data_IF_836872926154
#
_entry.id   IF_836872926154
#
_cell.length_a   1.000
_cell.length_b   1.000
_cell.length_c   1.000
_cell.angle_alpha   90.00
_cell.angle_beta   90.00
_cell.angle_gamma   90.00
#
_symmetry.space_group_name_H-M   'P 1'
#
loop_
_entity.id
_entity.type
_entity.pdbx_description
1 polymer ?
#
# COMPACT_ATOMS: atom_id res chain seq x y z
N UNK A 1 -6.25 -5.58 21.07
CA UNK A 1 -5.56 -5.05 19.48
C UNK A 1 -5.86 -4.25 19.20
N UNK A 2 -5.06 -3.18 18.58
CA UNK A 2 -5.18 -1.95 17.99
C UNK A 2 -6.08 -1.82 16.52
N UNK A 3 -6.41 -0.27 16.89
CA UNK A 3 -7.57 -0.18 15.72
C UNK A 3 -6.73 -0.17 14.53
N UNK A 4 -6.71 -0.44 12.83
CA UNK A 4 -6.09 0.11 11.63
C UNK A 4 -7.04 0.36 11.12
N UNK A 5 -6.58 1.98 10.36
CA UNK A 5 -7.01 2.25 8.98
C UNK A 5 -6.44 1.78 7.92
N UNK A 6 -7.61 1.62 6.85
CA UNK A 6 -7.18 1.11 5.77
C UNK A 6 -7.66 2.45 4.79
N UNK A 7 -6.59 2.74 3.73
CA UNK A 7 -6.83 3.64 2.97
C UNK A 7 -7.24 2.89 1.78
N UNK A 8 -8.29 2.83 0.79
CA UNK A 8 -8.68 1.58 -0.06
C UNK A 8 -9.35 2.38 -1.09
N UNK A 9 -9.90 1.62 -1.54
CA UNK A 9 -10.35 1.89 -3.17
C UNK A 9 -9.84 2.17 -4.34
N UNK A 10 -9.06 1.33 -4.03
CA UNK A 10 -7.55 1.32 -5.51
C UNK A 10 -7.13 0.36 -6.12
N UNK A 11 -7.90 -0.97 -6.00
CA UNK A 11 -9.57 -1.03 -6.24
C UNK A 11 -9.72 -1.71 -5.10
N UNK A 12 -11.62 -1.32 -5.10
CA UNK A 12 -12.28 -1.79 -4.16
C UNK A 12 -11.88 -3.41 -3.86
N UNK A 13 -11.80 -4.31 -5.39
CA UNK A 13 -11.59 -5.42 -5.08
C UNK A 13 -10.17 -5.91 -4.60
N UNK A 14 -9.49 -5.02 -4.63
CA UNK A 14 -7.88 -5.20 -3.79
C UNK A 14 -8.22 -5.43 -2.27
N UNK A 15 -8.81 -4.32 -1.87
CA UNK A 15 -9.34 -3.96 -0.77
C UNK A 15 -9.59 -4.93 -0.23
N UNK A 16 -10.83 -5.88 -0.56
CA UNK A 16 -11.94 -6.54 -0.21
C UNK A 16 -10.90 -7.81 0.15
N UNK A 17 -9.32 -7.96 -0.33
CA UNK A 17 -8.52 -8.77 0.33
C UNK A 17 -7.72 -8.46 1.62
N UNK A 18 -7.77 -7.61 1.72
CA UNK A 18 -7.17 -6.96 2.60
C UNK A 18 -8.42 -6.77 4.13
N UNK A 19 -9.23 -6.91 4.06
CA UNK A 19 -10.43 -6.58 5.21
C UNK A 19 -10.63 -8.15 5.47
N UNK A 20 -10.90 -9.06 4.55
CA UNK A 20 -10.82 -10.39 4.71
C UNK A 20 -9.51 -11.00 5.53
N UNK A 21 -8.01 -11.24 4.83
CA UNK A 21 -7.32 -11.74 5.48
C UNK A 21 -6.78 -10.96 6.75
N UNK A 22 -7.14 -9.79 7.49
CA UNK A 22 -7.32 -8.85 8.51
C UNK A 22 -8.02 -10.03 9.41
N UNK A 23 -9.16 -9.93 9.23
CA UNK A 23 -10.46 -10.91 9.71
C UNK A 23 -9.67 -12.29 10.35
N UNK A 24 -9.34 -13.05 9.27
CA UNK A 24 -8.34 -14.49 9.43
C UNK A 24 -7.62 -14.20 9.98
N UNK A 25 -6.61 -13.21 10.07
CA UNK A 25 -5.61 -13.19 11.10
C UNK A 25 -5.93 -13.27 12.81
N UNK A 26 -7.45 -12.09 12.88
CA UNK A 26 -7.23 -12.19 14.11
C UNK A 26 -8.32 -13.86 14.92
N UNK A 27 -9.20 -13.78 13.71
CA UNK A 27 -9.71 -15.05 14.54
C UNK A 27 -8.83 -16.52 14.54
N UNK A 28 -7.60 -16.52 13.86
CA UNK A 28 -6.67 -17.88 14.37
C UNK A 28 -5.31 -17.43 14.99
N UNK A 29 -5.54 -15.82 15.76
CA UNK A 29 -4.80 -15.30 16.63
C UNK A 29 -5.47 -15.73 17.99
N UNK A 30 -6.56 -15.36 17.99
CA UNK A 30 -7.73 -14.97 19.48
C UNK A 30 -8.73 -16.16 19.26
N UNK A 31 -9.34 -16.77 18.38
CA UNK A 31 -10.26 -17.84 18.64
C UNK A 31 -11.83 -17.42 18.28
N UNK A 32 -12.80 -18.46 18.15
CA UNK A 32 -14.01 -17.96 18.97
C UNK A 32 -14.22 -17.09 17.70
N UNK A 33 -15.07 -16.13 18.50
CA UNK A 33 -15.91 -14.85 17.00
C UNK A 33 -15.05 -13.43 17.70
N UNK A 34 -13.35 -13.60 17.59
CA UNK A 34 -12.92 -12.00 17.27
C UNK A 34 -12.80 -11.95 15.82
N UNK A 35 -12.77 -10.60 15.80
CA UNK A 35 -12.49 -9.84 14.24
C UNK A 35 -11.82 -8.75 14.73
N UNK A 36 -11.23 -8.71 13.85
CA UNK A 36 -10.08 -7.43 13.85
C UNK A 36 -11.32 -5.67 13.90
N UNK A 37 -10.39 -5.11 14.14
CA UNK A 37 -10.84 -3.42 14.43
C UNK A 37 -10.56 -2.59 13.30
N UNK A 38 -11.49 -2.05 12.44
CA UNK A 38 -10.62 -1.45 11.29
C UNK A 38 -12.09 -0.22 11.41
N UNK A 39 -10.99 0.93 10.66
CA UNK A 39 -11.68 1.55 10.03
C UNK A 39 -11.03 1.97 8.71
N UNK A 40 -11.99 1.92 7.50
CA UNK A 40 -12.08 1.87 6.08
C UNK A 40 -12.13 3.89 5.53
N UNK A 41 -11.52 3.85 4.73
CA UNK A 41 -11.34 5.13 3.93
C UNK A 41 -11.66 4.59 2.51
N UNK A 42 -12.48 4.05 1.67
CA UNK A 42 -12.93 3.79 0.35
C UNK A 42 -12.83 4.75 -0.66
N UNK A 43 -12.09 5.37 -1.52
CA UNK A 43 -11.90 5.79 -2.36
C UNK A 43 -12.79 5.49 -3.28
N UNK A 44 -13.56 6.52 -4.10
CA UNK A 44 -13.84 6.35 -5.91
C UNK A 44 -12.92 6.19 -6.44
N UNK A 45 -12.43 5.15 -7.10
CA UNK A 45 -11.20 4.96 -7.80
C UNK A 45 -11.21 5.85 -8.87
N UNK A 46 -12.31 6.24 -9.67
CA UNK A 46 -12.31 6.80 -10.72
C UNK A 46 -10.94 8.28 -10.73
N UNK A 47 -11.44 8.90 -9.32
CA UNK A 47 -10.77 10.28 -9.52
C UNK A 47 -9.18 10.11 -8.90
N UNK A 48 -9.15 8.72 -8.14
CA UNK A 48 -7.50 8.34 -8.19
C UNK A 48 -6.74 8.43 -9.10
N UNK A 49 -7.91 7.42 -10.07
CA UNK A 49 -6.96 7.19 -11.46
C UNK A 49 -6.91 8.17 -12.30
N UNK A 50 -7.70 9.13 -12.42
CA UNK A 50 -7.65 10.25 -13.28
C UNK A 50 -6.68 10.95 -13.27
N UNK A 51 -6.18 11.23 -11.98
CA UNK A 51 -5.11 12.60 -11.28
C UNK A 51 -3.88 11.55 -11.59
N UNK A 52 -3.71 10.14 -11.80
CA UNK A 52 -2.62 9.43 -11.92
C UNK A 52 -2.38 9.53 -13.04
N UNK A 53 -3.54 9.40 -14.27
CA UNK A 53 -2.90 9.60 -15.47
C UNK A 53 -3.00 10.73 -15.99
N UNK A 54 -3.48 12.35 -15.31
CA UNK A 54 -2.70 13.13 -15.69
C UNK A 54 -1.32 14.02 -14.70
N UNK A 55 -0.95 12.75 -14.28
CA UNK A 55 0.47 13.26 -14.11
C UNK A 55 0.01 13.86 -12.59
N UNK A 56 -1.29 14.71 -12.23
CA UNK A 56 -1.73 15.39 -10.93
C UNK A 56 -1.30 14.75 -9.24
N UNK A 57 0.32 14.04 -8.96
CA UNK A 57 0.55 13.34 -7.42
C UNK A 57 0.08 14.45 -6.57
N UNK A 58 -0.07 15.69 -6.88
CA UNK A 58 -0.22 16.95 -5.67
C UNK A 58 -1.54 16.58 -5.07
N UNK A 59 -2.45 16.53 -6.03
CA UNK A 59 -3.58 16.54 -6.07
C UNK A 59 -4.41 15.10 -5.57
N UNK A 60 -3.55 14.22 -5.71
CA UNK A 60 -4.15 12.72 -5.28
C UNK A 60 -3.34 12.58 -3.70
N UNK A 61 -2.19 13.56 -3.70
CA UNK A 61 -1.66 13.56 -2.28
C UNK A 61 -2.64 14.35 -1.25
N UNK A 62 -3.53 15.03 -1.45
CA UNK A 62 -4.10 16.11 -1.00
C UNK A 62 -5.22 15.32 -0.18
N UNK A 63 -5.55 14.36 -1.26
CA UNK A 63 -7.12 13.45 -0.81
C UNK A 63 -6.50 12.39 0.15
N UNK A 64 -5.18 12.01 -0.14
CA UNK A 64 -4.87 10.44 0.64
C UNK A 64 -4.29 10.83 1.98
N UNK A 65 -4.07 12.17 2.24
CA UNK A 65 -3.77 12.88 3.15
C UNK A 65 -4.59 12.99 4.39
N UNK A 66 -5.91 14.15 3.70
CA UNK A 66 -7.51 14.27 4.18
C UNK A 66 -7.37 12.06 4.45
N UNK A 67 -7.87 11.78 3.64
CA UNK A 67 -8.04 10.35 4.17
C UNK A 67 -7.32 9.41 5.62
N UNK A 68 -6.17 10.19 5.37
CA UNK A 68 -5.32 9.34 6.61
C UNK A 68 -5.62 10.50 7.96
N UNK A 69 -5.87 11.34 8.29
CA UNK A 69 -6.13 12.43 9.34
C UNK A 69 -7.66 12.18 10.26
N UNK A 70 -8.66 11.57 8.75
CA UNK A 70 -9.80 11.38 9.03
C UNK A 70 -9.57 9.70 9.79
N UNK A 71 -9.08 8.98 9.40
CA UNK A 71 -9.08 7.76 10.09
C UNK A 71 -8.53 8.07 11.20
N UNK A 72 -7.10 8.73 11.50
CA UNK A 72 -6.84 8.87 12.80
C UNK A 72 -7.65 9.90 13.86
N UNK A 73 -8.06 11.07 13.21
CA UNK A 73 -9.21 11.45 13.91
C UNK A 73 -10.63 10.36 14.52
N UNK A 74 -11.02 9.17 13.91
CA UNK A 74 -11.61 8.40 13.79
C UNK A 74 -11.31 7.19 15.22
N UNK A 75 -10.10 7.12 15.17
CA UNK A 75 -9.34 6.22 16.77
C UNK A 75 -8.40 5.06 15.51
N UNK A 76 -7.63 5.47 14.68
CA UNK A 76 -6.86 4.32 14.37
C UNK A 76 -5.57 4.79 14.76
N UNK A 77 -5.26 3.65 15.00
CA UNK A 77 -3.48 3.27 15.64
C UNK A 77 -1.97 3.29 14.90
N UNK A 78 -3.00 2.88 13.54
CA UNK A 78 -1.51 2.75 12.67
C UNK A 78 -2.70 2.68 11.34
N UNK A 79 -1.38 3.03 10.03
CA UNK A 79 -2.45 2.89 8.60
C UNK A 79 -1.90 1.82 7.48
N UNK A 80 -2.84 1.76 6.76
CA UNK A 80 -2.23 0.54 5.59
C UNK A 80 -2.85 1.61 4.90
N UNK A 81 -2.09 1.73 3.45
CA UNK A 81 -2.18 2.34 2.24
C UNK A 81 -2.84 0.48 1.51
N UNK A 82 -3.85 0.63 1.00
CA UNK A 82 -4.32 -0.77 0.09
C UNK A 82 -4.11 -0.97 -1.31
N UNK A 83 -2.73 -0.36 -1.72
CA UNK A 83 -2.45 0.03 -3.23
C UNK A 83 -0.64 0.14 -3.22
N UNK A 84 0.04 -0.50 -4.54
CA UNK A 84 1.29 -0.64 -4.52
C UNK A 84 1.54 1.28 -4.83
N UNK A 85 0.74 1.22 -6.21
CA UNK A 85 1.05 2.69 -6.99
C UNK A 85 1.46 4.14 -6.27
N UNK A 86 0.47 3.68 -4.89
CA UNK A 86 -0.09 5.23 -4.20
C UNK A 86 1.20 5.04 -2.94
N UNK A 87 1.98 4.31 -2.93
CA UNK A 87 3.19 4.57 -1.78
C UNK A 87 4.34 5.14 -2.20
N UNK A 88 4.46 5.72 -3.52
CA UNK A 88 4.34 7.16 -4.02
C UNK A 88 4.38 7.75 -3.04
N UNK A 89 3.12 8.58 -2.62
CA UNK A 89 2.56 9.45 -1.81
C UNK A 89 2.78 8.96 -0.11
N UNK A 90 3.44 7.53 0.23
CA UNK A 90 3.04 6.84 1.56
C UNK A 90 4.46 8.20 2.05
N UNK A 91 5.84 9.11 1.91
CA UNK A 91 6.06 9.76 3.09
C UNK A 91 5.43 11.13 3.23
N UNK A 92 4.16 11.33 2.49
CA UNK A 92 3.34 12.40 2.71
C UNK A 92 2.30 12.05 3.31
N UNK A 93 1.80 11.19 3.49
CA UNK A 93 0.70 10.54 4.60
C UNK A 93 1.00 9.92 5.64
N UNK A 94 2.09 10.02 5.62
CA UNK A 94 2.99 9.80 6.93
C UNK A 94 3.56 10.86 7.92
N UNK A 95 3.81 11.89 7.07
CA UNK A 95 3.93 13.15 7.94
C UNK A 95 2.73 14.00 7.75
N UNK A 96 1.68 13.17 7.84
CA UNK A 96 0.59 14.39 7.92
C UNK A 96 -0.56 13.92 9.18
N UNK A 97 0.18 12.32 9.87
CA UNK A 97 -0.76 12.09 10.66
C UNK A 97 0.80 11.97 11.79
N UNK A 98 0.38 11.35 13.17
CA UNK A 98 1.08 10.72 14.29
C UNK A 98 1.33 9.40 14.66
N UNK A 99 0.38 8.86 13.98
CA UNK A 99 0.29 7.06 13.78
C UNK A 99 1.35 6.41 12.70
N UNK A 100 1.87 5.57 13.00
CA UNK A 100 2.57 4.67 11.67
C UNK A 100 1.81 3.97 10.78
N UNK A 101 2.74 4.98 9.34
CA UNK A 101 2.07 3.88 8.53
C UNK A 101 2.93 2.64 7.98
N UNK A 102 2.17 1.41 7.61
CA UNK A 102 2.71 0.27 7.60
C UNK A 102 3.03 -0.52 6.07
N UNK A 103 4.18 0.54 5.49
CA UNK A 103 4.30 0.60 4.32
C UNK A 103 4.92 -0.87 3.41
N UNK A 104 4.13 -1.09 2.08
CA UNK A 104 3.93 -2.24 1.89
C UNK A 104 5.42 -2.96 1.26
N UNK A 105 6.15 -1.78 0.89
CA UNK A 105 7.34 -3.02 0.42
C UNK A 105 8.22 -3.14 1.90
N UNK A 106 8.16 -2.53 2.95
CA UNK A 106 8.83 -2.85 3.96
C UNK A 106 8.27 -4.06 4.46
N UNK A 107 7.02 -4.53 4.84
CA UNK A 107 6.35 -5.95 4.83
C UNK A 107 6.71 -7.07 3.81
N UNK A 108 6.80 -6.54 2.40
CA UNK A 108 7.57 -7.49 0.84
C UNK A 108 8.89 -7.69 1.34
N UNK A 109 9.75 -6.53 1.78
CA UNK A 109 11.42 -6.95 1.72
C UNK A 109 11.86 -8.07 3.09
N UNK A 110 11.19 -7.71 4.20
CA UNK A 110 11.28 -8.70 4.85
C UNK A 110 11.13 -10.51 4.69
N UNK A 111 9.80 -10.41 3.96
CA UNK A 111 9.04 -11.93 3.70
C UNK A 111 10.39 -12.23 2.62
N UNK A 112 10.57 -11.73 1.69
CA UNK A 112 11.58 -11.68 0.23
C UNK A 112 12.87 -12.19 0.99
N UNK A 113 13.38 -11.49 1.81
CA UNK A 113 14.80 -11.89 2.54
C UNK A 113 14.60 -12.89 3.54
N UNK A 114 13.48 -13.28 4.43
CA UNK A 114 13.52 -14.66 4.50
C UNK A 114 13.08 -15.91 4.12
N UNK A 115 13.15 -15.46 2.73
CA UNK A 115 13.18 -16.83 1.55
C UNK A 115 14.16 -16.99 1.27
N UNK A 116 15.50 -15.95 1.52
CA UNK A 116 16.84 -15.79 1.03
C UNK A 116 17.26 -15.42 -0.20
N UNK A 117 16.01 -14.80 -0.71
CA UNK A 117 15.85 -14.19 -2.51
C UNK A 117 16.29 -12.75 -1.93
N UNK A 118 17.42 -12.31 -2.86
CA UNK A 118 18.10 -11.18 -3.27
C UNK A 118 17.64 -10.41 -4.27
N UNK A 119 17.03 -10.64 -5.15
CA UNK A 119 17.18 -10.11 -6.54
C UNK A 119 15.57 -10.76 -7.37
N UNK A 120 14.30 -10.16 -6.32
CA UNK A 120 13.05 -10.78 -7.20
C UNK A 120 12.46 -10.33 -8.28
N UNK A 121 11.80 -10.73 -9.22
CA UNK A 121 10.90 -10.32 -9.98
C UNK A 121 10.03 -9.42 -9.47
N UNK A 122 9.82 -8.48 -9.82
CA UNK A 122 8.61 -7.00 -9.83
C UNK A 122 8.09 -6.90 -10.81
N UNK A 123 6.38 -7.47 -10.83
CA UNK A 123 5.49 -7.02 -11.97
C UNK A 123 4.30 -5.89 -10.83
N UNK A 124 3.97 -4.96 -11.82
CA UNK A 124 3.27 -3.87 -11.20
C UNK A 124 2.59 -3.13 -12.39
N UNK A 125 2.28 -2.03 -11.92
CA UNK A 125 1.70 -1.17 -12.71
C UNK A 125 3.32 -0.55 -13.24
N UNK A 126 3.20 0.17 -14.80
CA UNK A 126 4.36 1.01 -14.90
C UNK A 126 5.11 2.08 -13.92
N UNK A 127 4.17 2.79 -13.10
CA UNK A 127 4.93 3.42 -12.19
C UNK A 127 5.49 2.66 -10.92
N UNK A 128 4.88 1.56 -10.26
CA UNK A 128 5.65 0.93 -9.77
C UNK A 128 7.05 -0.10 -10.47
N UNK A 129 6.53 -0.46 -11.59
CA UNK A 129 8.28 -0.97 -12.20
C UNK A 129 9.37 -0.22 -13.17
N UNK A 130 8.76 1.30 -12.57
CA UNK A 130 9.91 2.37 -13.40
C UNK A 130 10.43 3.02 -12.45
N UNK A 131 9.43 3.36 -11.47
CA UNK A 131 10.11 4.68 -10.63
C UNK A 131 10.62 4.30 -9.20
N UNK A 132 11.39 4.99 -8.68
CA UNK A 132 12.19 4.59 -7.60
C UNK A 132 11.48 4.57 -6.00
N UNK A 133 10.31 4.88 -6.05
CA UNK A 133 9.47 4.86 -4.89
C UNK A 133 9.16 3.76 -3.78
N UNK A 134 9.43 2.44 -4.95
CA UNK A 134 9.29 0.78 -4.68
C UNK A 134 10.19 0.21 -4.53
N UNK A 135 11.05 0.29 -5.61
CA UNK A 135 12.05 -0.28 -5.94
C UNK A 135 13.32 0.10 -5.25
N UNK A 136 13.59 1.82 -5.35
CA UNK A 136 14.72 2.14 -4.65
C UNK A 136 14.58 1.63 -2.76
N UNK A 137 13.36 1.84 -2.23
CA UNK A 137 13.17 1.55 -1.05
C UNK A 137 13.57 0.06 -0.90
N UNK A 138 13.45 -0.98 -1.43
CA UNK A 138 13.67 -1.94 -1.52
C UNK A 138 15.17 -2.46 -1.71
N UNK A 139 15.95 -1.36 -2.33
CA UNK A 139 17.27 -1.52 -2.73
C UNK A 139 18.21 -0.53 -1.16
N UNK A 140 18.02 0.21 -1.17
CA UNK A 140 18.61 1.28 -0.32
C UNK A 140 18.33 0.49 1.35
N UNK A 141 17.19 0.16 1.68
CA UNK A 141 17.22 -0.31 3.10
C UNK A 141 16.72 -1.56 3.38
N UNK A 142 16.98 -2.24 2.43
CA UNK A 142 17.10 -3.72 2.23
C UNK A 142 18.34 -4.85 1.52
N UNK A 143 18.89 -3.95 1.07
CA UNK A 143 19.73 -4.59 -0.07
C UNK A 143 19.15 -5.36 -1.25
N UNK A 144 17.78 -5.22 -1.56
CA UNK A 144 16.91 -6.07 -2.65
C UNK A 144 17.40 -5.15 -4.04
N UNK A 145 17.72 -6.23 -4.76
CA UNK A 145 17.82 -5.74 -6.33
C UNK A 145 16.58 -6.34 -7.16
N UNK A 146 15.11 -5.48 -7.13
CA UNK A 146 14.12 -6.01 -8.35
C UNK A 146 14.50 -6.19 -9.34
N UNK A 147 14.35 -7.20 -10.40
CA UNK A 147 14.09 -7.30 -12.20
C UNK A 147 12.27 -6.93 -12.47
N UNK A 148 13.03 -6.27 -13.17
CA UNK A 148 11.62 -5.94 -13.92
C UNK A 148 11.71 -6.12 -15.12
N UNK A 149 10.47 -6.34 -16.08
CA UNK A 149 10.44 -6.65 -17.41
C UNK A 149 11.06 -5.86 -18.58
N UNK A 150 11.22 -6.08 -19.80
CA UNK A 150 12.10 -4.71 -20.94
C UNK A 150 10.74 -4.24 -21.28
N UNK A 151 10.89 -3.35 -21.91
CA UNK A 151 10.07 -2.00 -21.84
C UNK A 151 8.75 -2.60 -22.72
N UNK A 152 8.59 -3.92 -23.48
CA UNK A 152 7.70 -4.67 -24.26
C UNK A 152 6.37 -5.28 -23.06
N UNK A 153 7.38 -5.68 -22.26
CA UNK A 153 7.07 -6.74 -20.70
C UNK A 153 6.08 -5.76 -20.07
N UNK A 154 6.87 -4.66 -19.96
CA UNK A 154 6.12 -4.03 -18.99
C UNK A 154 5.18 -3.17 -19.12
N UNK A 155 4.74 -2.71 -20.77
CA UNK A 155 3.75 -2.58 -21.40
C UNK A 155 2.45 -4.18 -21.66
N UNK A 156 3.15 -4.72 -21.55
CA UNK A 156 2.03 -5.95 -21.20
C UNK A 156 1.35 -5.35 -19.79
N UNK A 157 2.41 -5.90 -18.67
CA UNK A 157 1.66 -5.99 -17.64
C UNK A 157 1.06 -4.90 -16.88
N UNK A 158 1.27 -3.92 -17.81
CA UNK A 158 0.21 -2.77 -16.59
C UNK A 158 -1.05 -2.60 -17.75
N UNK A 159 -1.41 -3.07 -18.61
CA UNK A 159 -2.05 -2.97 -19.21
C UNK A 159 -3.81 -3.59 -18.31
#
# INVERSE_FOLDING_TARGET
MKTLGLIGGMSWESTAIYYRLLNEIVRERLGGLHSAKLLLWSFDFAEIAERQHAGDWQGAGVLLVEAARKLEAGGAEGLVVCTNTMHRLADEVQAAVSIPLIHIADATAVAVRDAGVRRPALLATRFTMEQDFYKGRLAEKYGLHPVVPGQAGRGMVHR
#
